data_IF_896145233311
#
_entry.id   IF_896145233311
#
_cell.length_a   1.000
_cell.length_b   1.000
_cell.length_c   1.000
_cell.angle_alpha   90.00
_cell.angle_beta   90.00
_cell.angle_gamma   90.00
#
_symmetry.space_group_name_H-M   'P 1'
#
loop_
_entity.id
_entity.type
_entity.pdbx_description
1 polymer ?
#
# COMPACT_ATOMS: atom_id res chain seq x y z
N UNK A 1 24.35 1.18 0.90
CA UNK A 1 24.03 2.74 0.27
C UNK A 1 22.63 2.99 1.06
N UNK A 2 22.77 4.29 1.62
CA UNK A 2 21.45 4.63 2.35
C UNK A 2 20.50 5.38 1.25
N UNK A 3 20.96 6.06 0.28
CA UNK A 3 20.02 6.77 -1.03
C UNK A 3 18.53 6.39 -0.89
N UNK A 4 18.77 5.02 -1.42
CA UNK A 4 17.45 4.14 -2.28
C UNK A 4 16.71 4.23 -1.03
N UNK A 5 16.42 4.21 -0.06
CA UNK A 5 15.26 3.99 0.62
C UNK A 5 14.75 5.41 0.64
N UNK A 6 15.28 6.17 0.93
CA UNK A 6 14.54 8.00 1.17
C UNK A 6 13.86 8.03 0.13
N UNK A 7 14.45 7.81 -1.34
CA UNK A 7 13.64 8.05 -2.64
C UNK A 7 12.19 7.38 -2.91
N UNK A 8 12.55 5.82 -2.23
CA UNK A 8 11.12 4.94 -2.11
C UNK A 8 9.95 5.90 -1.29
N UNK A 9 10.64 6.04 0.26
CA UNK A 9 9.71 6.64 0.94
C UNK A 9 8.65 8.01 0.59
N UNK A 10 9.62 9.19 -0.33
CA UNK A 10 9.45 10.31 -1.42
C UNK A 10 8.07 9.81 -2.10
N UNK A 11 8.63 8.96 -2.89
CA UNK A 11 7.60 8.35 -4.14
C UNK A 11 6.21 7.86 -3.51
N UNK A 12 6.31 7.11 -2.64
CA UNK A 12 5.25 6.21 -1.99
C UNK A 12 4.08 7.67 -1.59
N UNK A 13 4.87 8.64 -0.18
CA UNK A 13 4.38 9.78 -0.08
C UNK A 13 3.57 10.46 -0.88
N UNK A 14 4.01 10.37 -2.50
CA UNK A 14 3.72 11.51 -3.64
C UNK A 14 2.37 10.46 -4.19
N UNK A 15 2.33 9.46 -3.76
CA UNK A 15 1.82 8.38 -4.30
C UNK A 15 0.05 8.55 -3.56
N UNK A 16 0.35 8.23 -2.51
CA UNK A 16 -0.52 8.59 -1.65
C UNK A 16 -1.32 10.00 -1.51
N UNK A 17 -0.19 10.97 -1.94
CA UNK A 17 -1.28 12.65 -2.03
C UNK A 17 -2.26 12.31 -2.84
N UNK A 18 -1.40 11.46 -4.40
CA UNK A 18 -2.04 11.53 -5.51
C UNK A 18 -3.46 10.62 -5.21
N UNK A 19 -3.61 9.30 -4.39
CA UNK A 19 -4.60 8.62 -4.07
C UNK A 19 -5.34 9.58 -2.98
N UNK A 20 -5.43 10.51 -2.59
CA UNK A 20 -5.96 11.22 -1.48
C UNK A 20 -6.89 11.54 -2.50
N UNK A 21 -6.83 12.33 -3.64
CA UNK A 21 -7.85 12.80 -4.81
C UNK A 21 -8.82 11.10 -5.66
N UNK A 22 -9.56 11.76 -5.92
CA UNK A 22 -10.82 10.96 -6.48
C UNK A 22 -10.00 10.15 -8.05
N UNK A 23 -10.07 11.53 -8.94
CA UNK A 23 -8.94 11.12 -9.85
C UNK A 23 -7.71 10.89 -10.06
N UNK A 24 -6.68 10.79 -8.99
CA UNK A 24 -5.33 9.96 -8.74
C UNK A 24 -5.50 8.79 -8.31
N UNK A 25 -6.78 8.44 -7.55
CA UNK A 25 -6.93 7.04 -6.95
C UNK A 25 -7.55 6.14 -8.50
N UNK A 26 -8.29 7.14 -9.37
CA UNK A 26 -8.46 6.45 -10.87
C UNK A 26 -7.22 5.88 -11.77
N UNK A 27 -6.45 7.26 -11.72
CA UNK A 27 -5.32 7.12 -12.39
C UNK A 27 -4.27 5.99 -11.99
N UNK A 28 -3.71 5.67 -10.53
CA UNK A 28 -3.44 5.01 -10.08
C UNK A 28 -3.96 3.68 -9.99
N UNK A 29 -5.38 3.43 -10.35
CA UNK A 29 -6.24 1.97 -10.20
C UNK A 29 -6.31 1.77 -12.15
N UNK A 30 -6.00 2.93 -13.03
CA UNK A 30 -5.79 2.19 -14.30
C UNK A 30 -4.41 2.31 -14.78
N UNK A 31 -3.33 2.46 -14.02
CA UNK A 31 -2.00 2.46 -14.43
C UNK A 31 -1.39 1.41 -14.03
N UNK A 32 -0.96 0.10 -15.14
CA UNK A 32 -1.12 -1.53 -15.25
C UNK A 32 0.12 -1.67 -14.20
N UNK A 33 -0.45 -2.61 -13.02
CA UNK A 33 1.11 -2.80 -12.58
C UNK A 33 1.15 -2.38 -11.23
N UNK A 34 0.34 -0.91 -11.05
CA UNK A 34 0.90 0.34 -10.08
C UNK A 34 0.42 -0.82 -8.36
N UNK A 35 -0.89 -0.85 -8.89
CA UNK A 35 -1.24 -2.26 -7.30
C UNK A 35 -0.44 -2.79 -7.29
N UNK A 36 0.24 -3.43 -7.97
CA UNK A 36 0.85 -4.78 -7.53
C UNK A 36 2.38 -3.90 -7.06
N UNK A 37 2.41 -3.23 -7.64
CA UNK A 37 3.96 -2.64 -6.92
C UNK A 37 3.52 -1.50 -5.80
N UNK A 38 2.43 -1.11 -5.78
CA UNK A 38 2.33 -0.87 -4.48
C UNK A 38 2.32 -1.98 -3.33
N UNK A 39 2.04 -3.31 -3.44
CA UNK A 39 1.41 -4.12 -2.44
C UNK A 39 2.55 -4.93 -2.29
N UNK A 40 3.87 -4.94 -3.64
CA UNK A 40 5.27 -5.07 -3.11
C UNK A 40 5.58 -4.54 -1.79
N UNK A 41 5.75 -3.18 -1.87
CA UNK A 41 5.93 -1.92 -1.11
C UNK A 41 5.37 -1.65 0.33
N UNK A 42 3.76 -2.33 1.05
CA UNK A 42 3.46 -2.51 1.52
C UNK A 42 4.12 -3.01 2.87
N UNK A 43 4.90 -4.28 2.51
CA UNK A 43 6.07 -4.57 3.23
C UNK A 43 7.50 -4.73 2.89
N UNK A 44 7.76 -3.03 2.79
CA UNK A 44 9.29 -3.20 2.61
C UNK A 44 9.99 -3.12 3.89
N UNK A 45 11.22 -4.20 3.87
CA UNK A 45 11.85 -4.56 4.37
C UNK A 45 13.12 -3.44 5.15
N UNK A 46 12.87 -2.50 4.75
CA UNK A 46 14.15 -1.33 4.76
C UNK A 46 13.84 -0.46 6.26
N UNK A 47 14.22 0.16 6.50
CA UNK A 47 15.10 0.58 7.83
C UNK A 47 14.08 1.57 8.15
N UNK A 48 13.22 2.17 7.25
CA UNK A 48 12.70 3.35 7.15
C UNK A 48 10.86 3.16 6.89
N UNK A 49 10.45 3.17 8.36
CA UNK A 49 9.21 2.84 8.86
C UNK A 49 7.68 3.70 8.06
N UNK A 50 8.48 4.51 7.52
CA UNK A 50 7.21 5.69 7.08
C UNK A 50 7.09 5.06 5.32
N UNK A 51 7.88 4.50 5.07
CA UNK A 51 7.39 4.17 3.33
C UNK A 51 6.29 2.91 3.45
N UNK A 52 6.08 1.97 4.41
CA UNK A 52 5.52 1.24 4.32
C UNK A 52 3.80 1.72 4.52
N UNK A 53 3.61 2.91 5.88
CA UNK A 53 2.61 3.26 5.76
C UNK A 53 1.94 4.14 4.71
N UNK A 54 2.78 4.85 3.72
CA UNK A 54 2.26 5.67 2.90
C UNK A 54 1.90 4.53 1.68
N UNK A 55 2.62 3.48 1.76
CA UNK A 55 2.34 2.55 0.79
C UNK A 55 0.80 1.73 1.01
N UNK A 56 0.71 0.92 1.94
CA UNK A 56 -0.68 0.68 2.96
C UNK A 56 -1.82 1.58 2.34
N UNK A 57 -1.76 2.83 3.09
CA UNK A 57 -2.87 3.94 2.99
C UNK A 57 -2.84 4.17 1.72
N UNK A 58 -1.89 4.32 0.49
CA UNK A 58 -2.34 4.59 -0.94
C UNK A 58 -2.85 3.75 -1.71
N UNK A 59 -2.82 2.07 -1.20
CA UNK A 59 -3.65 0.74 -1.67
C UNK A 59 -4.68 0.82 -1.07
N UNK A 60 -4.48 1.43 0.03
CA UNK A 60 -6.20 1.40 0.71
C UNK A 60 -6.98 2.50 -0.30
N UNK A 61 -6.45 3.56 -0.07
CA UNK A 61 -7.84 4.46 -1.17
C UNK A 61 -7.95 4.14 -2.34
N UNK A 62 -6.72 3.15 -3.24
CA UNK A 62 -7.39 2.75 -4.30
C UNK A 62 -8.09 1.66 -4.48
N UNK A 63 -7.96 0.76 -3.15
CA UNK A 63 -9.25 -0.79 -3.02
C UNK A 63 -10.40 -0.26 -2.90
N UNK A 64 -10.28 1.08 -2.04
CA UNK A 64 -11.89 1.19 -1.54
C UNK A 64 -12.64 1.64 -2.62
N UNK A 65 -11.92 2.20 -3.90
CA UNK A 65 -13.27 2.63 -5.12
C UNK A 65 -12.98 1.60 -5.92
N UNK A 66 -12.06 0.87 -6.39
CA UNK A 66 -12.18 0.08 -7.56
C UNK A 66 -11.77 -1.26 -6.95
N UNK A 67 -13.11 -2.20 -7.77
CA UNK A 67 -12.96 -3.86 -7.42
C UNK A 67 -12.13 -4.38 -7.88
N UNK A 68 -11.84 -3.68 -9.53
CA UNK A 68 -10.49 -4.26 -10.32
C UNK A 68 -9.08 -4.28 -9.35
N UNK A 69 -8.52 -2.95 -8.70
CA UNK A 69 -7.38 -3.06 -8.03
C UNK A 69 -7.56 -4.10 -6.72
N UNK A 70 -8.86 -4.33 -6.53
CA UNK A 70 -8.69 -5.39 -5.59
C UNK A 70 -8.81 -6.35 -5.62
N UNK A 71 -9.03 -7.00 -6.71
CA UNK A 71 -8.69 -8.47 -7.58
C UNK A 71 -7.15 -8.54 -7.80
N UNK A 72 -6.59 -7.12 -8.38
CA UNK A 72 -5.29 -7.27 -8.83
C UNK A 72 -4.21 -7.33 -7.50
N UNK A 73 -4.93 -6.60 -6.36
CA UNK A 73 -4.42 -6.71 -5.41
C UNK A 73 -4.17 -8.22 -4.30
N UNK A 74 -5.51 -9.07 -4.34
CA UNK A 74 -5.43 -10.28 -3.98
C UNK A 74 -4.57 -11.00 -4.79
N UNK A 75 -4.79 -11.15 -5.86
CA UNK A 75 -3.67 -11.64 -6.99
C UNK A 75 -2.00 -11.46 -6.60
N UNK A 76 -1.76 -10.48 -6.53
CA UNK A 76 -0.40 -9.32 -5.94
C UNK A 76 0.02 -10.43 -4.54
N UNK A 77 -0.86 -11.04 -3.77
CA UNK A 77 -0.62 -11.15 -1.95
C UNK A 77 -0.70 -10.22 -1.54
N UNK A 78 -1.69 -9.58 -1.24
CA UNK A 78 -1.89 -7.78 -0.26
C UNK A 78 -2.39 -8.51 1.11
N UNK A 79 -2.86 -10.11 1.07
CA UNK A 79 -3.17 -10.75 2.65
C UNK A 79 -1.89 -11.00 3.45
N UNK A 80 -1.01 -11.61 2.81
CA UNK A 80 0.22 -12.48 3.04
C UNK A 80 0.92 -10.74 3.77
N UNK A 81 1.12 -10.01 2.53
CA UNK A 81 2.33 -8.68 2.94
C UNK A 81 1.42 -7.88 4.21
N UNK A 82 0.25 -8.03 4.28
CA UNK A 82 -0.48 -7.07 5.65
C UNK A 82 -0.52 -7.92 6.69
N UNK A 83 -0.56 -9.65 6.84
CA UNK A 83 -0.15 -10.21 7.60
C UNK A 83 0.88 -10.11 8.40
N UNK A 84 2.35 -10.41 7.46
CA UNK A 84 3.81 -10.21 7.71
C UNK A 84 3.61 -8.79 8.29
N UNK A 85 2.89 -7.64 7.96
CA UNK A 85 3.07 -6.24 8.35
C UNK A 85 3.01 -6.05 9.68
N UNK A 86 1.87 -6.97 10.32
CA UNK A 86 1.37 -7.06 11.48
C UNK A 86 2.07 -7.93 12.60
N UNK A 87 2.81 -9.17 12.01
CA UNK A 87 3.69 -9.58 12.84
C UNK A 87 5.16 -9.25 12.55
N UNK A 88 5.81 -8.53 12.12
CA UNK A 88 6.67 -7.66 12.19
C UNK A 88 6.94 -6.11 13.53
N UNK A 89 8.07 -6.13 13.45
CA UNK A 89 8.30 -4.59 14.22
C UNK A 89 8.00 -3.31 13.65
N UNK A 90 7.13 -3.47 12.56
CA UNK A 90 6.84 -2.45 12.04
C UNK A 90 5.36 -1.60 13.24
N UNK A 91 5.93 0.07 12.90
CA UNK A 91 5.39 0.96 13.96
C UNK A 91 3.72 1.08 13.24
N UNK A 92 2.95 1.48 14.77
CA UNK A 92 1.72 1.68 14.96
C UNK A 92 0.69 1.94 13.68
N UNK A 93 0.77 2.72 13.34
CA UNK A 93 0.55 3.47 11.83
C UNK A 93 0.18 2.34 10.67
N UNK A 94 1.44 1.95 10.46
CA UNK A 94 1.51 0.39 9.27
C UNK A 94 0.45 -0.29 10.00
N UNK A 95 0.73 -0.46 11.00
CA UNK A 95 -0.48 -2.09 11.27
C UNK A 95 -1.51 -1.23 11.44
N UNK A 96 -2.17 -0.40 11.66
CA UNK A 96 -3.26 0.49 11.48
C UNK A 96 -4.27 0.34 10.26
N UNK A 97 -3.25 0.78 9.34
CA UNK A 97 -3.59 0.72 7.71
C UNK A 97 -4.12 -0.53 7.48
N UNK A 98 -3.00 -1.52 8.13
CA UNK A 98 -2.74 -3.03 6.95
C UNK A 98 -4.02 -3.80 8.03
N UNK A 99 -4.56 -3.06 9.32
CA UNK A 99 -5.79 -3.93 9.48
C UNK A 99 -7.29 -3.45 8.79
N UNK A 100 -6.59 -2.26 7.90
CA UNK A 100 -7.99 -1.57 7.23
C UNK A 100 -8.36 -2.20 5.95
N UNK A 101 -6.83 -2.88 5.66
CA UNK A 101 -6.87 -3.53 4.20
C UNK A 101 -7.83 -5.04 4.37
N UNK A 102 -6.91 -5.16 5.90
CA UNK A 102 -7.64 -6.95 5.95
C UNK A 102 -9.60 -6.74 6.39
N UNK A 103 -9.88 -6.19 6.61
CA UNK A 103 -11.40 -5.74 7.02
C UNK A 103 -11.72 -5.37 5.82
N UNK A 104 -11.26 -4.43 4.57
CA UNK A 104 -11.94 -4.17 3.45
C UNK A 104 -11.73 -5.87 2.71
N UNK A 105 -10.49 -6.64 2.66
CA UNK A 105 -11.10 -8.21 2.06
C UNK A 105 -11.54 -8.95 2.05
N UNK A 106 -11.43 -9.44 3.96
CA UNK A 106 -12.88 -9.82 4.40
C UNK A 106 -13.93 -9.92 4.39
N UNK A 107 -14.42 -8.32 4.10
CA UNK A 107 -15.70 -8.04 3.96
C UNK A 107 -16.10 -7.96 1.90
N UNK A 108 -15.23 -8.69 1.16
CA UNK A 108 -15.52 -8.60 -0.23
C UNK A 108 -16.14 -10.11 -0.57
#
# INVERSE_FOLDING_TARGET
>A
GCCGAATVSSALAALEALAASEAGRRAVAHEPGAVRALVRHVFMMSSSNEGSEHAAAALLAVCRESRAARSEAAGAGVVTQVLLLLQSQCGTRAKAKARSLLKLFKSM
#
